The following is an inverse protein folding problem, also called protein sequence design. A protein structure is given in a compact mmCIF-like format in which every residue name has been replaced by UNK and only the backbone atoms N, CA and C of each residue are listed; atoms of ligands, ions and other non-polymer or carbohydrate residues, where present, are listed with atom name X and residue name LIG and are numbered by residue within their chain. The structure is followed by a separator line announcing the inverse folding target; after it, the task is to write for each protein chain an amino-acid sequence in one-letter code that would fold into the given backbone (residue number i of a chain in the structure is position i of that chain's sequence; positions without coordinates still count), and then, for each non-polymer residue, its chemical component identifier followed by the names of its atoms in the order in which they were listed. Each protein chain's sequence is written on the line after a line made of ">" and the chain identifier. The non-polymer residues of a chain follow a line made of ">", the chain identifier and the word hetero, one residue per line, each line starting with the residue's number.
data_IF_065446410842
#
_entry.id   IF_065446410842
#
_cell.length_a   1.000
_cell.length_b   1.000
_cell.length_c   1.000
_cell.angle_alpha   90.00
_cell.angle_beta   90.00
_cell.angle_gamma   90.00
#
_symmetry.space_group_name_H-M   'P 1'
#
loop_
_entity.id
_entity.type
_entity.pdbx_description
1 polymer ?
#
# COMPACT_ATOMS: atom_id res chain seq x y z
N UNK A 1 -16.51 -2.33 17.10
CA UNK A 1 -17.20 -1.46 17.35
C UNK A 1 -18.04 -0.37 16.33
N UNK A 2 -18.59 0.30 17.30
CA UNK A 2 -20.05 1.31 15.27
C UNK A 2 -19.03 1.83 14.50
N UNK A 3 -19.35 1.73 13.28
CA UNK A 3 -18.68 2.21 12.24
C UNK A 3 -20.05 2.98 11.51
N UNK A 4 -19.34 3.92 11.02
CA UNK A 4 -20.15 4.59 9.92
C UNK A 4 -20.05 4.01 8.38
N UNK A 5 -20.21 3.30 7.58
CA UNK A 5 -20.00 2.63 6.33
C UNK A 5 -20.48 3.40 5.08
N UNK A 6 -19.63 3.81 4.45
CA UNK A 6 -20.26 4.48 3.01
C UNK A 6 -19.67 3.91 1.99
N UNK A 7 -20.55 2.67 1.51
CA UNK A 7 -20.03 2.14 0.02
C UNK A 7 -20.42 3.10 -1.52
N UNK A 8 -19.07 3.44 -2.09
CA UNK A 8 -19.18 4.21 -3.26
C UNK A 8 -18.90 2.71 -4.09
N UNK A 9 -19.32 3.24 -5.83
CA UNK A 9 -19.05 1.98 -6.58
C UNK A 9 -19.13 2.62 -7.61
N UNK A 10 -18.10 3.12 -8.54
CA UNK A 10 -18.18 3.52 -9.98
C UNK A 10 -17.96 2.07 -11.04
N UNK A 11 -19.05 1.94 -11.95
CA UNK A 11 -19.81 1.22 -12.19
C UNK A 11 -19.53 1.45 -14.00
N UNK A 12 -18.80 0.49 -14.87
CA UNK A 12 -18.84 1.01 -16.14
C UNK A 12 -19.95 0.95 -17.11
N UNK A 13 -20.34 1.40 -17.80
CA UNK A 13 -21.85 2.02 -18.51
C UNK A 13 -21.70 2.04 -19.64
N UNK A 14 -21.01 1.73 -20.54
CA UNK A 14 -19.99 2.11 -21.96
C UNK A 14 -18.98 2.93 -22.06
N UNK A 15 -18.61 3.19 -23.29
CA UNK A 15 -17.71 4.19 -23.95
C UNK A 15 -17.24 5.43 -23.24
N UNK A 16 -17.86 6.25 -22.82
CA UNK A 16 -17.73 7.18 -22.60
C UNK A 16 -17.91 7.84 -20.95
N UNK A 17 -19.07 7.24 -20.06
CA UNK A 17 -20.00 7.46 -18.75
C UNK A 17 -19.40 6.30 -18.21
N UNK A 18 -19.69 6.27 -16.93
CA UNK A 18 -19.77 5.90 -15.68
C UNK A 18 -20.85 5.91 -14.78
N UNK A 19 -20.81 5.14 -14.02
CA UNK A 19 -22.64 5.30 -13.03
C UNK A 19 -21.82 5.37 -11.57
N UNK A 20 -21.74 6.30 -11.09
CA UNK A 20 -21.65 6.53 -9.54
C UNK A 20 -22.57 6.16 -8.21
N UNK A 21 -22.06 5.21 -7.78
CA UNK A 21 -23.54 4.87 -6.82
C UNK A 21 -22.87 4.93 -5.29
N UNK A 22 -23.86 5.80 -4.65
CA UNK A 22 -23.16 5.76 -2.94
C UNK A 22 -24.08 5.31 -2.32
N UNK A 23 -23.81 4.37 -1.13
CA UNK A 23 -24.92 4.31 -0.43
C UNK A 23 -24.51 4.05 1.59
N UNK A 24 -25.27 4.44 2.55
CA UNK A 24 -25.26 4.52 3.48
C UNK A 24 -26.69 4.21 4.17
N UNK A 25 -26.11 3.25 5.16
CA UNK A 25 -27.48 2.53 5.87
C UNK A 25 -28.34 2.02 4.50
N UNK A 26 -29.80 2.36 4.84
CA UNK A 26 -30.87 2.38 3.96
C UNK A 26 -30.57 3.51 2.80
N UNK A 27 -29.87 4.51 2.39
CA UNK A 27 -30.24 5.19 1.50
C UNK A 27 -28.97 5.07 0.79
N UNK A 28 -29.64 5.01 -0.77
CA UNK A 28 -28.97 5.25 -1.84
C UNK A 28 -28.63 6.53 -2.77
N UNK A 29 -27.67 6.87 -3.51
CA UNK A 29 -27.98 7.98 -4.32
C UNK A 29 -26.98 7.33 -5.89
N UNK A 30 -27.03 7.70 -6.53
CA UNK A 30 -26.50 7.51 -7.85
C UNK A 30 -26.43 8.31 -8.81
N UNK A 31 -25.45 8.97 -9.44
CA UNK A 31 -25.10 9.97 -10.32
C UNK A 31 -24.29 9.06 -12.04
N UNK A 32 -24.72 10.02 -12.74
CA UNK A 32 -23.88 9.12 -14.30
C UNK A 32 -22.99 10.66 -14.75
N UNK A 33 -21.71 9.99 -14.65
CA UNK A 33 -20.53 11.17 -14.62
C UNK A 33 -19.75 10.36 -16.18
N UNK A 34 -19.82 11.49 -17.04
CA UNK A 34 -18.29 11.37 -18.07
C UNK A 34 -17.20 10.84 -17.47
N UNK A 35 -16.74 9.19 -18.08
CA UNK A 35 -15.29 8.81 -17.71
C UNK A 35 -14.02 9.72 -17.74
N UNK A 36 -13.23 9.77 -16.29
CA UNK A 36 -12.23 10.42 -17.02
C UNK A 36 -11.33 10.24 -17.74
N UNK A 37 -11.03 11.51 -18.68
CA UNK A 37 -10.81 11.37 -19.86
C UNK A 37 -9.35 10.41 -20.10
N UNK A 38 -8.96 9.39 -21.07
CA UNK A 38 -7.37 8.74 -21.19
C UNK A 38 -6.39 10.08 -20.99
N UNK A 39 -6.12 11.20 -21.53
CA UNK A 39 -5.72 11.75 -20.96
C UNK A 39 -5.00 12.09 -19.47
N UNK A 40 -5.79 12.43 -18.28
CA UNK A 40 -5.70 12.19 -17.05
C UNK A 40 -4.30 10.38 -16.80
N UNK A 41 -4.39 9.76 -17.59
CA UNK A 41 -2.94 8.88 -17.55
C UNK A 41 -2.02 9.86 -17.92
N UNK A 42 -1.85 10.73 -18.34
CA UNK A 42 -0.76 12.11 -18.63
C UNK A 42 -0.71 12.76 -17.34
N UNK A 43 -1.85 13.60 -16.84
CA UNK A 43 -1.61 13.57 -15.74
C UNK A 43 -1.82 13.43 -14.64
N UNK A 44 -0.82 11.74 -14.25
CA UNK A 44 -0.45 11.14 -13.47
C UNK A 44 1.20 10.84 -13.79
N UNK A 45 1.69 11.39 -14.83
CA UNK A 45 2.95 11.29 -15.11
C UNK A 45 3.53 12.00 -13.99
N UNK A 46 3.42 13.56 -14.07
CA UNK A 46 3.91 14.46 -13.38
C UNK A 46 4.49 14.01 -11.58
N UNK A 47 3.28 13.36 -11.18
CA UNK A 47 2.95 12.18 -10.14
C UNK A 47 3.60 11.26 -10.24
N UNK A 48 3.74 10.21 -11.09
CA UNK A 48 4.52 9.13 -11.23
C UNK A 48 6.54 10.03 -11.44
N UNK A 49 6.46 10.55 -12.31
CA UNK A 49 8.00 11.67 -12.23
C UNK A 49 8.72 12.01 -10.66
N UNK A 50 7.98 12.75 -9.55
CA UNK A 50 7.91 12.95 -8.49
C UNK A 50 8.32 12.05 -7.72
N UNK A 51 7.40 11.26 -8.00
CA UNK A 51 7.84 10.22 -7.13
C UNK A 51 8.96 9.31 -7.04
N UNK A 52 9.79 9.29 -8.09
CA UNK A 52 11.10 8.66 -8.65
C UNK A 52 11.75 9.76 -8.26
N UNK A 53 11.32 10.87 -8.43
CA UNK A 53 12.76 12.18 -8.41
C UNK A 53 12.38 12.88 -7.12
N UNK A 54 11.96 12.17 -5.87
CA UNK A 54 11.88 12.78 -4.66
C UNK A 54 13.09 13.00 -4.25
N UNK A 55 13.32 13.96 -3.03
CA UNK A 55 14.49 14.27 -1.99
C UNK A 55 14.84 13.38 -1.13
N UNK A 56 13.52 12.82 -1.23
CA UNK A 56 14.01 11.29 0.17
C UNK A 56 14.14 10.34 -0.90
N UNK A 57 13.66 9.93 -1.86
CA UNK A 57 14.92 9.27 -3.01
C UNK A 57 16.11 9.26 -3.33
N UNK A 58 16.47 10.72 -3.61
CA UNK A 58 17.93 11.19 -3.80
C UNK A 58 18.87 11.76 -2.78
N UNK A 59 18.27 11.79 -1.13
CA UNK A 59 19.64 11.96 -0.81
C UNK A 59 20.74 11.10 0.06
N UNK A 60 19.79 9.64 -0.18
CA UNK A 60 20.99 8.31 -0.31
C UNK A 60 22.24 8.28 -1.38
N UNK A 61 22.10 8.96 -2.74
CA UNK A 61 22.92 8.61 -3.37
C UNK A 61 24.59 9.60 -3.48
N UNK A 62 23.98 10.60 -2.46
CA UNK A 62 25.07 11.89 -1.86
C UNK A 62 25.67 11.37 -0.26
N UNK A 63 24.89 10.34 -0.03
CA UNK A 63 25.59 10.07 1.46
C UNK A 63 26.07 8.90 1.75
N UNK A 64 25.86 7.88 0.66
CA UNK A 64 26.86 6.65 -0.23
C UNK A 64 27.64 6.64 -0.45
N UNK A 65 28.09 8.16 -1.46
CA UNK A 65 29.69 8.41 -1.69
C UNK A 65 30.17 8.10 -0.98
N UNK A 66 31.36 6.90 -1.03
CA UNK A 66 32.78 7.12 0.25
C UNK A 66 33.47 8.63 0.05
N UNK A 67 33.13 8.93 1.26
CA UNK A 67 34.45 10.55 1.73
C UNK A 67 35.26 9.88 1.37
N UNK A 68 36.17 10.59 0.75
CA UNK A 68 37.63 10.32 -0.45
C UNK A 68 38.41 10.64 1.19
N UNK A 69 39.39 10.27 1.76
CA UNK A 69 40.32 9.92 2.85
C UNK A 69 40.80 11.71 2.21
N UNK A 70 41.49 11.83 0.73
CA UNK A 70 42.73 12.42 0.34
C UNK A 70 42.30 13.86 0.05
N UNK A 71 40.88 14.74 0.19
CA UNK A 71 40.77 15.86 -0.13
C UNK A 71 40.85 16.76 1.38
N UNK A 72 41.75 16.10 2.23
CA UNK A 72 42.14 17.11 3.08
C UNK A 72 43.58 17.87 2.84
N UNK A 73 44.30 18.32 1.81
CA UNK A 73 45.14 19.22 1.60
C UNK A 73 44.78 20.18 0.36
N UNK A 74 43.83 20.87 0.35
CA UNK A 74 44.34 22.72 -0.21
C UNK A 74 42.96 22.90 0.19
N UNK A 75 42.67 24.35 0.75
CA UNK A 75 42.70 25.70 0.65
C UNK A 75 42.67 26.17 1.99
N UNK A 76 43.55 27.07 1.92
CA UNK A 76 43.54 27.80 3.07
C UNK A 76 43.13 29.43 3.04
N UNK A 77 42.47 29.86 3.45
CA UNK A 77 42.19 31.02 3.97
C UNK A 77 40.68 31.78 2.77
N UNK A 78 39.38 31.76 3.21
CA UNK A 78 38.89 33.01 2.88
C UNK A 78 37.51 32.98 3.98
N UNK A 79 37.12 34.41 4.47
CA UNK A 79 35.85 34.32 5.83
C UNK A 79 34.65 33.80 5.93
N UNK A 80 34.56 32.80 6.83
CA UNK A 80 33.52 32.58 7.27
C UNK A 80 32.04 33.46 6.61
N UNK A 81 30.98 33.07 5.75
CA UNK A 81 29.47 33.58 5.50
C UNK A 81 28.36 32.38 5.65
N UNK A 82 27.38 32.81 6.82
CA UNK A 82 26.24 31.59 6.94
C UNK A 82 26.03 31.37 5.28
N UNK A 83 26.13 30.21 5.08
CA UNK A 83 25.83 29.58 3.97
C UNK A 83 24.73 29.34 3.74
N UNK A 84 23.11 29.69 3.74
CA UNK A 84 21.69 29.24 3.21
C UNK A 84 21.51 28.48 2.28
N UNK A 85 22.17 27.03 3.18
CA UNK A 85 21.30 26.05 2.34
C UNK A 85 20.03 25.13 3.29
N UNK A 86 19.20 25.36 2.45
CA UNK A 86 17.78 24.54 2.61
C UNK A 86 16.92 25.07 1.81
N UNK A 87 16.92 26.37 0.57
CA UNK A 87 15.71 26.41 0.14
C UNK A 87 15.48 25.45 -1.05
N UNK A 88 16.21 24.78 -1.62
CA UNK A 88 15.81 23.82 -2.69
C UNK A 88 15.06 22.84 -2.99
N UNK A 89 15.56 21.93 -1.28
CA UNK A 89 14.91 20.84 -0.66
C UNK A 89 13.28 21.05 -0.13
N UNK A 90 13.70 22.32 0.30
CA UNK A 90 12.16 22.87 0.74
C UNK A 90 11.10 23.15 -0.56
N UNK A 91 11.76 23.82 -1.43
CA UNK A 91 10.81 24.35 -2.78
C UNK A 91 10.22 22.61 -3.67
N UNK A 92 11.02 21.67 -3.98
CA UNK A 92 10.78 20.53 -4.27
C UNK A 92 10.07 19.92 -3.45
N UNK A 93 9.81 19.50 -1.98
CA UNK A 93 8.89 18.39 -1.15
C UNK A 93 7.83 19.84 -1.21
N UNK A 94 7.69 20.45 -1.43
CA UNK A 94 6.34 21.72 -1.71
C UNK A 94 5.40 21.50 -2.88
N UNK A 95 6.39 21.29 -4.36
CA UNK A 95 5.65 21.13 -5.29
C UNK A 95 5.24 19.92 -5.62
N UNK A 96 6.04 18.57 -4.84
CA UNK A 96 4.93 17.31 -5.37
C UNK A 96 3.98 17.14 -4.19
N UNK A 97 3.75 17.91 -3.03
CA UNK A 97 2.58 17.92 -2.15
C UNK A 97 1.32 18.69 -2.92
N UNK A 98 1.31 19.36 -3.78
CA UNK A 98 0.77 20.49 -4.90
C UNK A 98 0.18 20.16 -5.66
N UNK A 99 1.26 18.62 -6.23
CA UNK A 99 0.57 17.99 -7.39
C UNK A 99 -0.24 17.29 -6.73
N UNK A 100 -0.23 16.16 -5.69
CA UNK A 100 -0.95 15.05 -4.98
C UNK A 100 -1.90 15.67 -5.11
N UNK A 101 -1.91 17.06 -4.18
CA UNK A 101 -3.53 17.57 -4.06
C UNK A 101 -4.39 17.64 -4.84
N UNK A 102 -3.95 18.75 -6.07
CA UNK A 102 -4.49 18.80 -7.09
C UNK A 102 -4.95 17.75 -7.82
N UNK A 103 -4.63 16.63 -7.80
CA UNK A 103 -4.93 15.24 -8.63
C UNK A 103 -6.21 14.94 -7.45
N UNK A 104 -5.65 15.12 -6.25
CA UNK A 104 -6.68 14.73 -5.03
C UNK A 104 -8.13 15.25 -5.46
N UNK A 105 -7.70 16.47 -5.70
CA UNK A 105 -9.01 17.42 -5.76
C UNK A 105 -9.88 16.66 -7.06
N UNK A 106 -9.11 16.99 -8.28
CA UNK A 106 -9.72 16.16 -9.32
C UNK A 106 -10.61 14.91 -9.03
N UNK A 107 -9.81 13.92 -8.36
CA UNK A 107 -10.81 12.80 -7.92
C UNK A 107 -11.95 12.75 -7.06
N UNK A 108 -11.66 13.66 -6.03
CA UNK A 108 -12.85 14.02 -5.21
C UNK A 108 -14.11 14.47 -5.82
N UNK A 109 -13.56 15.60 -6.77
CA UNK A 109 -14.66 16.26 -7.46
C UNK A 109 -15.49 15.57 -8.24
N UNK A 110 -14.72 14.22 -9.48
CA UNK A 110 -15.18 13.41 -9.95
C UNK A 110 -16.52 12.50 -9.33
N UNK A 111 -15.88 11.99 -7.97
CA UNK A 111 -16.67 11.24 -7.34
C UNK A 111 -17.78 12.40 -6.74
N UNK A 112 -17.54 12.69 -5.68
CA UNK A 112 -18.58 13.48 -4.76
C UNK A 112 -19.82 14.71 -5.56
N UNK A 113 -20.19 14.51 -6.63
CA UNK A 113 -20.46 15.34 -6.99
C UNK A 113 -22.66 15.71 -6.70
N UNK A 114 -23.08 16.08 -6.49
CA UNK A 114 -24.51 16.55 -6.39
C UNK A 114 -25.12 15.72 -5.31
N UNK A 115 -26.10 15.10 -5.39
CA UNK A 115 -26.39 13.69 -4.04
C UNK A 115 -25.35 13.09 -3.76
N UNK A 116 -24.17 12.48 -4.43
CA UNK A 116 -23.27 11.66 -3.77
C UNK A 116 -22.60 12.78 -2.46
N UNK A 117 -22.51 13.89 -3.06
CA UNK A 117 -21.73 14.54 -2.15
C UNK A 117 -22.56 15.20 -1.08
N UNK A 118 -23.62 15.84 -1.17
CA UNK A 118 -24.90 15.29 0.03
C UNK A 118 -24.61 14.18 1.05
N UNK A 119 -24.77 13.08 0.56
CA UNK A 119 -24.32 12.11 1.25
C UNK A 119 -23.33 11.69 1.87
N UNK A 120 -22.41 12.34 1.26
CA UNK A 120 -20.80 11.68 1.99
C UNK A 120 -21.24 13.34 3.20
N UNK A 121 -21.56 14.27 2.82
CA UNK A 121 -21.56 15.35 3.91
C UNK A 121 -22.29 14.83 5.09
N UNK A 122 -23.39 14.35 4.86
CA UNK A 122 -24.48 13.52 5.78
C UNK A 122 -23.51 12.27 6.50
N UNK A 123 -23.19 11.29 5.96
CA UNK A 123 -21.91 10.57 6.80
C UNK A 123 -20.90 11.23 7.77
N UNK A 124 -20.48 12.40 7.07
CA UNK A 124 -19.19 13.11 7.68
C UNK A 124 -19.69 13.59 8.82
N UNK A 125 -20.90 13.97 9.05
CA UNK A 125 -21.64 15.24 10.11
C UNK A 125 -22.50 13.88 10.83
N UNK A 126 -22.74 13.19 10.63
CA UNK A 126 -22.89 11.90 11.71
C UNK A 126 -22.41 11.18 12.47
N UNK A 127 -20.76 10.91 11.43
CA UNK A 127 -19.40 9.88 12.11
C UNK A 127 -19.17 10.95 13.26
N UNK A 128 -18.95 12.81 12.96
CA UNK A 128 -18.28 13.11 14.04
C UNK A 128 -19.35 13.45 15.39
N UNK A 129 -20.31 13.79 14.92
CA UNK A 129 -21.08 13.30 16.11
C UNK A 129 -21.24 12.81 17.00
N UNK A 130 -21.34 11.30 16.76
CA UNK A 130 -21.34 10.40 17.36
C UNK A 130 -19.60 9.42 17.90
N UNK A 131 -18.60 10.47 17.17
CA UNK A 131 -17.64 9.90 17.20
C UNK A 131 -17.17 8.69 16.87
N UNK A 132 -17.64 8.68 15.88
CA UNK A 132 -17.65 6.90 15.32
C UNK A 132 -16.09 6.84 13.93
N UNK A 133 -15.41 6.38 13.22
CA UNK A 133 -15.04 6.30 12.01
C UNK A 133 -15.86 6.16 10.34
N UNK A 134 -15.73 6.80 10.02
CA UNK A 134 -16.52 6.96 8.88
C UNK A 134 -15.25 6.18 7.98
N UNK A 135 -15.66 4.82 7.66
CA UNK A 135 -15.12 4.13 6.83
C UNK A 135 -15.57 4.59 5.31
N UNK A 136 -14.98 4.83 4.22
CA UNK A 136 -15.23 4.68 2.74
C UNK A 136 -14.44 3.39 2.25
N UNK A 137 -15.47 2.65 1.53
CA UNK A 137 -15.36 1.46 0.85
C UNK A 137 -15.91 2.28 -0.84
N UNK A 138 -14.48 2.02 -1.54
CA UNK A 138 -14.47 2.22 -2.82
C UNK A 138 -14.84 0.97 -4.46
N UNK A 139 -15.70 0.26 -4.56
CA UNK A 139 -15.48 -0.39 -5.28
C UNK A 139 -15.58 0.33 -6.72
N UNK A 140 -14.23 -0.10 -7.87
CA UNK A 140 -14.63 0.02 -9.03
C UNK A 140 -14.07 -1.03 -9.84
N UNK A 141 -15.42 -1.15 -11.01
CA UNK A 141 -15.87 -2.34 -11.94
C UNK A 141 -14.98 -1.72 -13.49
N UNK A 142 -14.86 -0.56 -13.58
CA UNK A 142 -14.00 -0.42 -14.50
C UNK A 142 -12.40 -0.61 -14.54
N UNK A 143 -11.96 -1.70 -15.29
CA UNK A 143 -10.91 -1.96 -15.12
C UNK A 143 -9.66 -0.99 -15.77
N UNK A 144 -10.29 0.41 -16.67
CA UNK A 144 -9.88 1.50 -16.92
C UNK A 144 -9.71 2.99 -15.97
N UNK A 145 -10.26 2.38 -14.80
CA UNK A 145 -10.10 3.42 -13.76
C UNK A 145 -9.37 2.65 -12.44
N UNK A 146 -9.17 1.11 -12.24
CA UNK A 146 -8.46 0.72 -11.30
C UNK A 146 -7.17 0.96 -11.27
N UNK A 147 -6.62 1.79 -11.77
CA UNK A 147 -5.25 2.73 -11.97
C UNK A 147 -5.24 3.96 -11.09
N UNK A 148 -6.27 4.68 -10.73
CA UNK A 148 -6.27 5.75 -10.48
C UNK A 148 -6.12 5.93 -8.95
N UNK A 149 -5.01 6.66 -8.54
CA UNK A 149 -4.37 6.60 -7.36
C UNK A 149 -5.84 7.53 -6.41
N UNK A 150 -6.94 7.05 -6.37
CA UNK A 150 -7.76 7.16 -5.07
C UNK A 150 -7.83 7.88 -3.70
N UNK A 151 -6.45 6.95 -3.38
CA UNK A 151 -5.48 7.37 -2.18
C UNK A 151 -5.13 9.06 -2.13
N UNK A 152 -5.29 9.40 -3.07
CA UNK A 152 -4.95 11.34 -3.33
C UNK A 152 -6.07 11.88 -2.74
N UNK A 153 -7.53 11.23 -2.88
CA UNK A 153 -8.48 11.65 -2.94
C UNK A 153 -8.73 13.17 -1.52
N UNK A 154 -8.72 14.36 -1.84
CA UNK A 154 -8.51 15.37 -0.83
C UNK A 154 -9.67 16.62 -1.56
N UNK A 155 -10.46 16.60 -0.50
CA UNK A 155 -11.46 17.82 -0.07
C UNK A 155 -11.18 18.92 -0.05
N UNK A 156 -11.00 19.72 -0.93
CA UNK A 156 -10.79 21.52 -0.84
C UNK A 156 -11.51 22.24 0.45
N UNK A 157 -12.90 21.64 0.62
CA UNK A 157 -13.21 22.34 1.36
C UNK A 157 -13.16 22.39 2.59
N UNK A 158 -12.55 21.50 3.30
CA UNK A 158 -12.82 20.93 4.50
C UNK A 158 -10.86 20.79 4.50
N UNK A 159 -9.99 21.09 3.43
CA UNK A 159 -8.58 20.59 3.68
C UNK A 159 -8.51 19.66 3.87
N UNK A 160 -9.16 18.42 4.07
CA UNK A 160 -8.59 17.13 4.78
C UNK A 160 -8.07 16.29 3.25
N UNK A 161 -7.01 15.08 3.38
CA UNK A 161 -7.04 13.96 2.28
C UNK A 161 -8.15 12.83 3.02
N UNK A 162 -9.13 12.73 2.17
CA UNK A 162 -9.66 11.37 2.66
C UNK A 162 -9.26 10.16 3.26
N UNK A 163 -7.85 9.80 3.01
CA UNK A 163 -7.39 8.43 2.81
C UNK A 163 -6.33 8.97 4.02
N UNK A 164 -5.88 9.77 4.82
CA UNK A 164 -5.01 10.19 5.39
C UNK A 164 -5.43 10.24 7.14
N UNK A 165 -7.32 10.79 7.47
CA UNK A 165 -7.50 11.05 8.71
C UNK A 165 -7.80 9.18 9.19
N UNK A 166 -7.68 8.98 10.25
CA UNK A 166 -8.33 7.88 11.69
C UNK A 166 -9.76 8.63 11.42
N UNK A 167 -10.58 9.51 11.01
CA UNK A 167 -11.73 9.77 11.16
C UNK A 167 -12.18 9.09 9.70
N UNK A 168 -11.60 8.66 8.75
CA UNK A 168 -12.27 8.11 7.41
C UNK A 168 -10.97 7.16 6.65
N UNK A 169 -10.89 5.92 7.13
CA UNK A 169 -10.36 5.09 7.14
C UNK A 169 -10.87 4.78 5.38
N UNK A 170 -10.31 4.09 4.45
CA UNK A 170 -10.14 4.03 3.10
C UNK A 170 -9.83 2.57 2.60
N UNK A 171 -10.82 1.93 1.73
CA UNK A 171 -10.52 0.66 1.12
C UNK A 171 -10.56 0.36 0.01
N UNK A 172 -9.99 -0.05 -0.83
CA UNK A 172 -10.03 -0.23 -2.51
C UNK A 172 -11.57 -1.69 -1.87
N UNK A 173 -12.92 -1.65 -2.62
CA UNK A 173 -13.10 -2.91 -2.21
C UNK A 173 -13.15 -3.90 -3.51
N UNK A 174 -13.51 -5.12 -3.70
CA UNK A 174 -13.41 -6.19 -4.97
C UNK A 174 -14.93 -6.66 -4.81
N UNK A 175 -15.75 -7.01 -5.53
CA UNK A 175 -16.55 -7.87 -5.47
C UNK A 175 -16.82 -9.40 -5.39
N UNK A 176 -17.33 -9.46 -4.11
CA UNK A 176 -17.63 -10.79 -3.05
C UNK A 176 -19.41 -10.72 -2.83
N UNK A 177 -19.72 -11.72 -3.35
CA UNK A 177 -20.86 -12.30 -2.79
C UNK A 177 -20.79 -13.77 -1.88
N UNK A 178 -19.83 -13.14 -1.17
CA UNK A 178 -19.45 -14.71 0.21
C UNK A 178 -19.48 -13.84 1.12
N UNK A 179 -19.73 -14.77 2.63
CA UNK A 179 -20.20 -14.26 4.09
C UNK A 179 -19.03 -13.44 4.46
N UNK A 180 -18.93 -12.06 5.14
CA UNK A 180 -18.06 -11.24 5.81
C UNK A 180 -17.23 -12.38 6.72
N UNK A 181 -15.75 -12.87 6.05
CA UNK A 181 -14.66 -13.22 6.87
C UNK A 181 -14.54 -12.45 7.53
N UNK A 182 -14.63 -12.62 8.91
CA UNK A 182 -14.32 -12.31 10.42
C UNK A 182 -12.31 -11.99 10.05
N UNK A 183 -11.65 -11.28 10.19
CA UNK A 183 -10.23 -11.41 9.92
C UNK A 183 -9.10 -11.72 11.73
N UNK A 184 -10.16 -11.94 12.41
CA UNK A 184 -9.55 -12.52 13.82
C UNK A 184 -8.55 -13.55 13.78
N UNK A 185 -7.99 -13.47 14.18
CA UNK A 185 -6.41 -14.46 14.52
C UNK A 185 -6.56 -14.82 16.16
N UNK A 186 -6.17 -16.09 16.18
CA UNK A 186 -6.00 -16.57 17.28
C UNK A 186 -4.79 -16.52 17.90
N UNK A 187 -4.35 -16.33 19.17
CA UNK A 187 -2.94 -15.60 19.40
C UNK A 187 -2.07 -17.27 19.28
N UNK A 188 -0.99 -17.51 19.41
CA UNK A 188 -0.35 -16.51 18.48
C UNK A 188 -0.15 -16.15 17.73
N UNK A 189 -0.35 -14.58 16.94
CA UNK A 189 -0.83 -14.47 15.81
C UNK A 189 0.60 -14.55 14.77
N UNK A 190 0.54 -15.40 13.68
CA UNK A 190 2.13 -15.91 13.18
C UNK A 190 1.79 -15.02 11.88
N UNK A 191 3.00 -14.43 11.94
CA UNK A 191 3.28 -13.60 10.85
C UNK A 191 4.68 -14.69 10.28
N UNK A 192 4.72 -14.33 8.57
CA UNK A 192 5.54 -15.16 7.75
C UNK A 192 5.87 -13.54 6.81
N UNK A 193 7.19 -13.60 6.98
CA UNK A 193 7.50 -12.97 6.55
C UNK A 193 8.58 -13.56 5.12
N UNK A 194 9.40 -12.58 4.17
CA UNK A 194 9.69 -13.32 3.15
C UNK A 194 10.80 -12.18 2.18
N UNK A 195 11.98 -12.34 2.23
CA UNK A 195 12.67 -10.99 2.03
C UNK A 195 13.97 -11.59 0.72
N UNK A 196 13.56 -11.31 -0.80
CA UNK A 196 13.69 -11.31 -2.05
C UNK A 196 15.07 -10.73 -2.08
N UNK A 197 16.39 -11.30 -2.21
CA UNK A 197 18.09 -10.30 -2.31
C UNK A 197 18.32 -10.58 -3.76
N UNK A 198 17.89 -10.09 -4.73
CA UNK A 198 17.61 -10.55 -6.64
C UNK A 198 18.65 -9.64 -6.81
N UNK A 199 19.43 -9.64 -7.53
CA UNK A 199 20.29 -8.53 -8.42
C UNK A 199 20.18 -8.91 -9.96
N UNK A 200 19.53 -10.31 -10.32
CA UNK A 200 19.54 -10.31 -12.00
C UNK A 200 17.91 -11.12 -12.51
N UNK A 201 17.54 -10.51 -13.08
CA UNK A 201 16.18 -10.81 -13.48
C UNK A 201 16.35 -11.16 -15.02
N UNK A 202 15.54 -11.90 -15.51
CA UNK A 202 16.73 -12.01 -16.93
C UNK A 202 17.76 -11.43 -17.87
N UNK A 203 18.65 -11.50 -17.27
CA UNK A 203 20.15 -10.71 -17.59
C UNK A 203 19.85 -9.46 -17.21
N UNK A 204 18.97 -8.76 -16.84
CA UNK A 204 18.85 -7.22 -16.25
C UNK A 204 19.27 -7.57 -15.14
N UNK A 205 20.24 -6.04 -14.59
CA UNK A 205 20.74 -6.10 -13.64
C UNK A 205 19.52 -5.20 -13.16
N UNK A 206 19.22 -5.79 -11.16
CA UNK A 206 17.75 -5.28 -10.28
C UNK A 206 18.79 -4.22 -9.38
N UNK A 207 17.92 -2.73 -9.03
CA UNK A 207 18.72 -2.24 -8.26
C UNK A 207 18.39 -2.83 -6.87
N UNK A 208 19.36 -2.90 -6.10
CA UNK A 208 19.35 -3.39 -4.97
C UNK A 208 18.48 -3.09 -3.56
N UNK A 209 18.00 -3.77 -2.98
CA UNK A 209 16.83 -3.55 -1.95
C UNK A 209 17.49 -3.71 -0.56
N UNK A 210 17.21 -3.02 -0.05
CA UNK A 210 17.56 -2.62 2.02
C UNK A 210 16.61 -3.80 2.81
N UNK A 211 17.03 -5.31 2.13
CA UNK A 211 15.55 -5.69 2.47
C UNK A 211 16.53 -6.06 4.58
N UNK A 212 17.48 -6.14 4.78
CA UNK A 212 17.96 -6.56 6.30
C UNK A 212 17.23 -5.45 7.67
N UNK A 213 17.47 -4.19 6.61
CA UNK A 213 16.68 -3.09 7.77
C UNK A 213 15.21 -3.32 7.50
N UNK A 214 14.68 -3.27 6.26
CA UNK A 214 13.61 -3.54 6.86
C UNK A 214 12.73 -4.94 7.64
N UNK A 215 13.53 -5.79 7.80
CA UNK A 215 13.24 -7.07 8.51
C UNK A 215 13.80 -6.29 9.96
N UNK A 216 14.55 -5.81 10.41
CA UNK A 216 14.67 -5.52 11.62
C UNK A 216 13.90 -4.35 12.53
N UNK A 217 13.70 -3.53 11.39
CA UNK A 217 12.68 -3.01 11.34
C UNK A 217 10.67 -3.16 11.83
N UNK A 218 10.47 -4.05 11.06
CA UNK A 218 9.11 -5.25 11.36
C UNK A 218 9.54 -5.76 12.76
N UNK A 219 10.63 -6.85 12.73
CA UNK A 219 11.11 -7.23 14.62
C UNK A 219 11.01 -6.40 15.29
N UNK A 220 11.09 -4.67 15.08
CA UNK A 220 11.50 -3.98 16.49
C UNK A 220 9.99 -3.50 16.53
N UNK A 221 9.34 -2.90 15.75
CA UNK A 221 7.82 -2.83 15.56
C UNK A 221 7.03 -3.50 16.33
N UNK A 222 7.57 -4.97 16.42
CA UNK A 222 6.04 -5.74 16.81
C UNK A 222 7.17 -6.83 18.02
N UNK A 223 8.45 -5.88 18.58
CA UNK A 223 9.15 -6.40 19.52
C UNK A 223 8.43 -6.60 20.83
N UNK A 224 7.25 -6.17 21.22
CA UNK A 224 6.55 -6.04 22.52
C UNK A 224 5.70 -6.89 22.36
N UNK A 225 4.62 -7.75 21.13
CA UNK A 225 4.17 -8.53 20.74
C UNK A 225 4.81 -9.68 20.80
N UNK A 226 5.98 -10.26 20.47
CA UNK A 226 6.82 -10.96 19.72
C UNK A 226 7.69 -12.00 20.91
N UNK A 227 6.67 -12.64 22.04
CA UNK A 227 7.00 -13.65 23.15
C UNK A 227 6.79 -14.61 22.74
N UNK A 228 6.38 -14.85 21.29
CA UNK A 228 5.99 -16.44 21.18
C UNK A 228 4.40 -16.49 21.49
N UNK A 229 3.59 -15.82 22.21
CA UNK A 229 2.23 -16.02 23.04
C UNK A 229 1.39 -15.40 22.30
N UNK A 230 1.83 -14.13 22.60
CA UNK A 230 0.96 -13.11 21.27
C UNK A 230 1.39 -13.23 20.17
N UNK A 231 2.57 -12.83 19.70
CA UNK A 231 2.93 -13.10 17.91
C UNK A 231 4.04 -14.30 18.01
N UNK A 232 4.06 -14.54 16.83
CA UNK A 232 5.30 -15.39 16.33
C UNK A 232 5.75 -14.93 14.94
N UNK A 233 6.91 -14.29 14.81
CA UNK A 233 7.43 -13.93 13.46
C UNK A 233 8.61 -15.01 13.11
N UNK A 234 8.18 -15.43 11.45
CA UNK A 234 8.90 -16.22 11.33
C UNK A 234 9.63 -15.86 9.86
N UNK A 235 11.13 -16.37 9.35
CA UNK A 235 10.86 -15.68 7.72
C UNK A 235 11.24 -16.95 7.12
N UNK A 236 11.45 -16.77 5.38
CA UNK A 236 11.53 -18.00 4.73
C UNK A 236 12.79 -17.13 3.97
N UNK A 237 14.59 -18.00 4.68
CA UNK A 237 15.57 -17.61 4.55
C UNK A 237 15.97 -17.46 2.62
N UNK A 238 15.29 -18.47 2.18
CA UNK A 238 15.64 -19.13 0.68
C UNK A 238 15.17 -17.64 -0.49
N UNK A 239 14.27 -17.28 0.06
CA UNK A 239 13.43 -16.92 -0.93
C UNK A 239 13.28 -17.28 -2.05
N UNK A 240 12.75 -18.64 -1.72
CA UNK A 240 12.58 -19.31 -3.06
C UNK A 240 10.64 -19.91 -3.39
N UNK A 241 10.16 -19.80 -4.33
CA UNK A 241 8.87 -20.00 -4.52
C UNK A 241 8.55 -21.29 -4.01
N UNK A 242 9.29 -22.69 -4.01
CA UNK A 242 9.39 -24.06 -3.61
C UNK A 242 8.77 -23.71 -2.24
N UNK A 243 9.73 -23.02 -1.57
CA UNK A 243 9.54 -22.63 -0.02
C UNK A 243 8.86 -21.84 0.78
N UNK A 244 8.40 -21.17 0.05
CA UNK A 244 7.00 -20.12 -0.25
C UNK A 244 5.82 -21.18 -0.07
N UNK A 245 5.60 -21.87 -0.98
CA UNK A 245 4.68 -23.10 -1.24
C UNK A 245 4.72 -24.02 0.18
N UNK A 246 5.79 -24.92 0.33
CA UNK A 246 6.11 -25.94 1.79
C UNK A 246 5.45 -24.86 3.33
N UNK A 247 6.09 -23.38 3.25
CA UNK A 247 5.62 -22.54 4.27
C UNK A 247 3.98 -22.64 4.75
N UNK A 248 3.27 -22.37 3.48
CA UNK A 248 1.39 -22.21 3.53
C UNK A 248 0.99 -23.49 3.21
N UNK A 249 1.51 -24.32 2.92
CA UNK A 249 1.08 -25.63 2.87
C UNK A 249 0.96 -26.75 4.14
N UNK A 250 1.98 -26.33 5.36
CA UNK A 250 2.62 -26.79 6.36
C UNK A 250 1.96 -26.29 7.38
N UNK A 251 2.10 -24.71 6.95
CA UNK A 251 1.65 -23.74 8.06
C UNK A 251 3.16 -23.67 9.38
N UNK A 252 2.63 -23.22 9.74
CA UNK A 252 3.77 -23.31 11.56
C UNK A 252 2.96 -24.20 12.15
N UNK A 253 3.40 -25.23 12.48
CA UNK A 253 3.79 -26.19 12.95
C UNK A 253 1.85 -26.70 12.81
N UNK A 254 1.14 -26.86 11.52
CA UNK A 254 0.19 -27.06 11.18
C UNK A 254 -0.91 -26.20 11.20
N UNK A 255 -0.39 -25.01 12.01
CA UNK A 255 -1.60 -24.02 11.90
C UNK A 255 -0.85 -23.15 11.04
N UNK A 256 -2.36 -21.95 10.18
CA UNK A 256 -1.99 -21.26 9.41
C UNK A 256 -1.39 -20.01 9.72
N UNK A 257 -1.08 -19.28 8.68
CA UNK A 257 0.02 -18.05 9.54
C UNK A 257 -1.15 -16.78 8.91
N UNK A 258 -1.22 -16.02 9.64
CA UNK A 258 -2.47 -15.36 9.35
C UNK A 258 -1.89 -13.62 9.05
N UNK A 259 -0.77 -13.67 8.88
CA UNK A 259 0.35 -12.61 8.31
C UNK A 259 1.04 -12.91 6.97
N UNK A 260 1.37 -12.21 5.65
CA UNK A 260 2.15 -12.86 4.90
C UNK A 260 2.62 -11.23 4.57
N UNK A 261 4.06 -11.20 4.65
CA UNK A 261 4.84 -10.08 4.49
C UNK A 261 5.72 -10.64 3.16
N UNK A 262 5.68 -9.79 2.02
CA UNK A 262 7.13 -9.73 0.79
C UNK A 262 7.67 -8.61 0.56
N UNK A 263 9.05 -8.73 0.86
CA UNK A 263 9.91 -7.57 0.43
C UNK A 263 11.29 -8.14 -0.88
N UNK A 264 10.53 -7.12 -1.63
CA UNK A 264 11.27 -7.58 -3.42
C UNK A 264 11.17 -6.63 -3.86
N UNK A 265 11.42 -7.26 -5.30
CA UNK A 265 10.93 -6.73 -6.29
C UNK A 265 9.61 -7.24 -6.99
N UNK A 266 8.53 -6.90 -7.99
CA UNK A 266 7.79 -7.38 -8.57
C UNK A 266 8.07 -6.64 -10.26
N UNK A 267 6.46 -6.87 -10.18
CA UNK A 267 5.69 -5.84 -11.45
C UNK A 267 4.91 -6.64 -12.48
N UNK A 268 4.13 -6.15 -13.34
CA UNK A 268 3.62 -6.86 -14.00
C UNK A 268 4.05 -7.07 -15.63
N UNK A 269 3.18 -7.94 -16.11
CA UNK A 269 3.74 -8.57 -17.50
C UNK A 269 2.36 -8.09 -18.48
N UNK A 270 3.09 -7.59 -19.47
CA UNK A 270 1.48 -6.64 -20.49
C UNK A 270 1.60 -7.92 -21.08
N UNK A 271 1.82 -9.02 -21.61
CA UNK A 271 2.05 -9.64 -22.54
C UNK A 271 0.93 -11.13 -21.91
N UNK A 272 1.29 -11.14 -20.40
CA UNK A 272 0.44 -12.15 -19.58
C UNK A 272 -0.95 -11.40 -19.23
N UNK A 273 -0.77 -9.73 -19.16
CA UNK A 273 -1.95 -9.60 -18.34
C UNK A 273 -1.73 -9.76 -17.11
N UNK A 274 -0.66 -9.69 -16.61
CA UNK A 274 -0.74 -10.23 -15.15
C UNK A 274 0.63 -9.59 -13.91
N UNK A 275 -0.03 -9.71 -12.49
CA UNK A 275 1.49 -9.74 -11.88
C UNK A 275 2.29 -10.23 -11.47
N UNK A 276 3.81 -10.17 -10.99
CA UNK A 276 3.96 -10.74 -10.51
C UNK A 276 5.02 -10.40 -9.21
N UNK A 277 5.69 -11.14 -8.39
CA UNK A 277 6.74 -10.99 -7.20
C UNK A 277 7.71 -12.02 -7.59
N UNK A 278 9.41 -10.93 -7.99
CA UNK A 278 10.72 -11.68 -7.85
C UNK A 278 10.68 -12.44 -6.68
N UNK A 279 11.71 -14.05 -7.33
CA UNK A 279 11.52 -14.57 -6.42
C UNK A 279 13.02 -15.25 -6.42
N UNK A 280 14.04 -15.70 -5.99
CA UNK A 280 15.00 -16.50 -6.10
C UNK A 280 15.20 -17.77 -6.39
N UNK A 281 16.13 -17.58 -7.76
CA UNK A 281 16.42 -18.95 -8.11
C UNK A 281 17.31 -19.74 -7.71
N UNK A 282 17.57 -21.22 -7.79
CA UNK A 282 18.21 -21.92 -7.67
C UNK A 282 19.82 -21.44 -8.20
N UNK A 283 21.05 -21.22 -7.25
CA UNK A 283 22.02 -20.63 -7.38
C UNK A 283 22.79 -19.13 -6.75
N UNK A 284 21.34 -18.26 -6.31
CA UNK A 284 21.46 -17.28 -4.95
C UNK A 284 21.48 -16.00 -5.71
N UNK A 285 21.59 -15.56 -6.66
CA UNK A 285 21.76 -14.47 -7.42
C UNK A 285 20.87 -13.54 -8.49
N UNK A 286 20.63 -14.91 -9.19
CA UNK A 286 19.25 -14.63 -10.57
C UNK A 286 18.19 -14.78 -9.29
N UNK A 287 16.95 -14.18 -10.45
CA UNK A 287 15.82 -14.02 -9.51
C UNK A 287 14.68 -14.69 -10.52
N UNK A 288 13.54 -15.22 -10.33
CA UNK A 288 11.98 -15.86 -11.24
C UNK A 288 11.17 -14.94 -11.37
N UNK A 289 10.25 -14.86 -11.85
CA UNK A 289 9.24 -14.08 -12.27
C UNK A 289 8.12 -15.24 -11.38
N UNK A 290 7.32 -15.08 -10.05
CA UNK A 290 6.11 -15.48 -9.64
C UNK A 290 4.56 -14.92 -9.69
N UNK A 291 4.15 -15.70 -10.70
CA UNK A 291 2.76 -14.79 -11.37
C UNK A 291 1.56 -14.81 -10.19
N UNK A 292 1.05 -14.00 -10.10
CA UNK A 292 -0.22 -13.62 -9.26
C UNK A 292 -0.99 -15.17 -9.27
N UNK A 293 -1.41 -15.06 -10.28
CA UNK A 293 -2.43 -16.78 -10.62
C UNK A 293 -1.40 -17.88 -9.62
N UNK A 294 -0.26 -18.47 -9.75
CA UNK A 294 0.99 -18.97 -8.71
C UNK A 294 1.02 -18.93 -7.31
N UNK A 295 0.91 -17.53 -7.73
CA UNK A 295 1.03 -17.12 -5.63
C UNK A 295 -0.23 -17.19 -4.98
N UNK A 296 -1.64 -16.97 -5.59
CA UNK A 296 -2.74 -17.23 -5.26
C UNK A 296 -2.89 -18.90 -4.75
N UNK A 297 -2.41 -19.55 -5.58
CA UNK A 297 -2.93 -20.85 -5.22
C UNK A 297 -1.67 -21.21 -4.08
N UNK A 298 -1.00 -20.51 -4.06
CA UNK A 298 0.12 -20.97 -2.57
C UNK A 298 -0.51 -20.44 -1.43
N UNK A 299 -1.13 -19.23 -1.31
CA UNK A 299 -1.41 -18.26 -0.37
C UNK A 299 -2.75 -18.93 -0.14
N UNK A 300 -4.15 -19.61 -0.71
CA UNK A 300 -5.65 -19.70 -0.55
C UNK A 300 -5.67 -21.33 -0.45
N UNK A 301 -4.32 -22.05 0.09
CA UNK A 301 -4.79 -23.28 0.62
C UNK A 301 -5.87 -23.37 1.42
N UNK A 302 -6.64 -24.57 1.46
CA UNK A 302 -7.85 -24.65 2.42
C UNK A 302 -7.16 -25.02 4.04
N UNK A 303 -8.06 -24.06 4.26
CA UNK A 303 -7.69 -23.99 6.07
C UNK A 303 -6.16 -22.74 6.37
N UNK A 304 -5.74 -22.42 5.26
CA UNK A 304 -4.66 -21.73 5.31
C UNK A 304 -4.27 -20.09 4.98
N UNK A 305 -5.36 -19.76 4.31
CA UNK A 305 -5.22 -18.47 3.70
C UNK A 305 -5.24 -17.44 4.68
N UNK A 306 -4.11 -16.57 4.85
CA UNK A 306 -4.15 -15.47 5.65
C UNK A 306 -4.87 -14.24 5.75
N UNK A 307 -5.35 -13.73 6.69
CA UNK A 307 -6.02 -12.51 7.15
C UNK A 307 -5.53 -11.15 6.30
N UNK A 308 -4.08 -11.37 5.92
CA UNK A 308 -3.36 -10.04 5.54
C UNK A 308 -2.19 -10.20 4.74
N UNK A 309 -2.18 -10.21 3.77
CA UNK A 309 -1.01 -10.56 2.61
C UNK A 309 -0.21 -8.81 2.42
N UNK A 310 1.17 -8.11 3.03
CA UNK A 310 1.85 -6.82 2.43
C UNK A 310 2.52 -7.53 1.49
N UNK A 311 2.56 -6.85 0.04
CA UNK A 311 3.33 -7.05 -0.96
C UNK A 311 4.05 -5.79 -0.82
N UNK A 312 5.57 -5.29 0.00
CA UNK A 312 5.95 -4.32 -0.45
C UNK A 312 7.01 -4.62 -1.27
N UNK A 313 6.45 -4.49 -2.43
CA UNK A 313 7.52 -4.70 -3.96
C UNK A 313 7.18 -3.50 -4.55
N UNK A 314 8.40 -3.09 -5.12
CA UNK A 314 8.51 -2.24 -6.09
C UNK A 314 8.74 -2.72 -7.87
N UNK A 315 8.61 -2.07 -8.64
CA UNK A 315 7.94 -2.48 -10.04
C UNK A 315 10.06 -2.53 -10.42
N UNK A 316 10.72 -3.83 -10.39
CA UNK A 316 12.12 -3.66 -10.62
C UNK A 316 12.03 -3.66 -12.24
N UNK A 317 11.87 -2.89 -13.02
CA UNK A 317 11.64 -2.46 -14.57
C UNK A 317 10.62 -1.65 -14.82
N UNK A 318 11.02 -0.87 -15.81
CA UNK A 318 10.40 0.12 -17.05
C UNK A 318 9.58 -0.65 -17.20
N UNK A 319 7.95 -0.32 -16.99
CA UNK A 319 6.63 -1.12 -17.64
C UNK A 319 5.99 0.16 -17.17
N UNK A 320 5.11 1.06 -18.98
CA UNK A 320 4.55 1.72 -18.87
C UNK A 320 2.74 1.83 -18.50
N UNK A 321 2.45 0.51 -17.52
CA UNK A 321 1.82 0.14 -16.81
C UNK A 321 0.97 0.38 -15.57
N UNK A 322 -0.12 0.10 -15.36
CA UNK A 322 -0.44 0.01 -13.66
C UNK A 322 -0.23 -1.20 -12.85
N UNK A 323 0.71 -1.52 -12.10
CA UNK A 323 1.65 -2.90 -12.20
C UNK A 323 1.15 -3.71 -11.31
N UNK A 324 0.85 -3.29 -9.85
CA UNK A 324 0.60 -3.68 -8.36
C UNK A 324 -0.94 -4.07 -8.17
N UNK A 325 -1.85 -3.00 -8.43
CA UNK A 325 -3.12 -2.96 -8.03
C UNK A 325 -3.82 -4.84 -8.81
N UNK A 326 -2.92 -4.98 -9.92
CA UNK A 326 -3.30 -6.74 -10.65
C UNK A 326 -2.88 -7.57 -9.45
N UNK A 327 -2.04 -7.95 -9.16
CA UNK A 327 -1.47 -8.89 -7.97
C UNK A 327 -2.49 -8.51 -6.98
N UNK A 328 -2.57 -7.50 -6.39
CA UNK A 328 -3.37 -7.46 -5.22
C UNK A 328 -5.00 -7.81 -5.48
N UNK A 329 -5.18 -7.45 -6.61
CA UNK A 329 -6.23 -8.23 -7.29
C UNK A 329 -6.45 -8.97 -7.47
N UNK A 330 -6.09 -10.03 -7.65
CA UNK A 330 -6.07 -11.39 -7.96
C UNK A 330 -5.85 -12.41 -6.91
N UNK A 331 -5.23 -11.73 -6.01
CA UNK A 331 -5.03 -12.41 -4.45
C UNK A 331 -6.63 -12.32 -3.46
N UNK A 332 -6.83 -11.01 -3.83
CA UNK A 332 -8.73 -10.47 -3.29
C UNK A 332 -9.35 -11.36 -3.89
N UNK A 333 -9.41 -11.54 -5.08
CA UNK A 333 -10.17 -12.44 -6.13
C UNK A 333 -10.28 -13.81 -5.63
N UNK A 334 -8.95 -14.34 -5.47
CA UNK A 334 -8.38 -15.40 -5.13
C UNK A 334 -9.22 -15.92 -3.47
N UNK A 335 -9.59 -15.51 -2.81
CA UNK A 335 -10.10 -15.23 -1.49
C UNK A 335 -9.15 -14.78 -0.23
N UNK A 336 -8.06 -14.55 -0.57
CA UNK A 336 -7.64 -13.21 0.72
C UNK A 336 -8.22 -12.10 1.42
N UNK A 337 -8.37 -12.38 2.48
CA UNK A 337 -9.57 -11.34 3.00
C UNK A 337 -8.79 -9.86 3.08
N UNK A 338 -7.59 -9.40 2.92
CA UNK A 338 -6.97 -8.07 2.86
C UNK A 338 -5.31 -8.35 2.14
N UNK A 339 -5.43 -7.29 1.21
CA UNK A 339 -3.87 -7.12 0.56
C UNK A 339 -3.74 -5.65 0.51
N UNK A 340 -2.61 -5.22 1.11
CA UNK A 340 -1.83 -4.11 0.89
C UNK A 340 -0.73 -4.25 -0.22
N UNK A 341 -0.71 -3.44 -1.26
CA UNK A 341 0.25 -3.88 -2.23
C UNK A 341 0.91 -2.08 -2.79
N UNK A 342 1.88 -1.87 -3.33
CA UNK A 342 1.89 -0.84 -3.88
C UNK A 342 1.99 -0.38 -5.10
N UNK A 343 1.28 0.73 -5.35
CA UNK A 343 1.07 1.29 -6.94
C UNK A 343 1.98 1.99 -7.32
N UNK A 344 2.97 2.54 -6.89
CA UNK A 344 3.90 3.41 -7.23
C UNK A 344 5.08 2.54 -6.83
N UNK A 345 6.30 3.01 -7.88
CA UNK A 345 7.49 2.75 -7.00
C UNK A 345 7.54 3.16 -5.56
N UNK A 346 8.83 2.81 -4.92
CA UNK A 346 9.03 3.28 -3.87
C UNK A 346 10.17 3.24 -3.53
N UNK A 347 10.73 4.26 -2.77
CA UNK A 347 12.50 4.53 -2.27
C UNK A 347 12.42 3.25 -1.16
N UNK A 348 13.74 2.56 -1.01
CA UNK A 348 13.61 1.79 0.40
C UNK A 348 13.77 2.59 1.80
N UNK A 349 14.16 3.77 1.79
CA UNK A 349 13.40 4.39 2.89
C UNK A 349 12.46 4.93 3.12
N UNK A 350 11.49 4.68 2.38
CA UNK A 350 9.91 4.55 2.17
C UNK A 350 9.31 3.51 2.63
N UNK A 351 10.24 2.40 1.73
CA UNK A 351 9.79 1.09 2.41
C UNK A 351 9.91 0.93 3.81
N UNK A 352 11.30 1.15 4.24
CA UNK A 352 11.72 0.74 5.73
C UNK A 352 10.74 1.16 6.72
N UNK A 353 10.39 2.55 6.26
CA UNK A 353 9.25 3.48 6.99
C UNK A 353 8.15 3.31 7.16
N UNK A 354 7.79 2.68 6.03
CA UNK A 354 6.10 1.84 5.74
C UNK A 354 5.92 1.03 6.58
N UNK A 355 6.95 -0.14 6.26
CA UNK A 355 6.95 -1.45 7.97
C UNK A 355 6.67 -0.98 8.75
N UNK A 356 7.83 0.08 9.26
CA UNK A 356 8.19 0.24 11.10
C UNK A 356 6.99 0.61 11.12
N UNK A 357 6.36 1.89 10.71
CA UNK A 357 5.42 2.40 11.11
C UNK A 357 3.90 1.74 10.58
N UNK A 358 3.98 1.21 9.80
CA UNK A 358 2.48 0.47 10.03
C UNK A 358 2.47 -0.88 10.54
N UNK A 359 3.41 -2.03 10.72
CA UNK A 359 3.93 -2.68 11.90
C UNK A 359 3.82 -1.91 13.72
N UNK A 360 3.99 -1.04 13.66
CA UNK A 360 3.76 0.24 15.03
C UNK A 360 2.31 -0.33 15.44
N UNK A 361 1.62 0.48 14.53
CA UNK A 361 -0.02 0.79 14.40
C UNK A 361 -0.67 -0.82 14.41
N UNK A 362 -0.54 -1.46 13.47
CA UNK A 362 -1.06 -2.82 13.71
C UNK A 362 -0.94 -3.88 14.89
N UNK A 363 0.33 -3.58 15.65
CA UNK A 363 0.80 -3.74 16.95
C UNK A 363 -0.20 -2.89 18.13
N UNK A 364 -1.18 -2.08 17.75
CA UNK A 364 -1.71 -1.12 18.96
C UNK A 364 -3.12 -1.48 18.80
N UNK A 365 -3.30 -3.20 18.00
CA UNK A 365 -4.48 -3.49 18.09
C UNK A 365 -5.62 -2.69 16.95
N UNK A 366 -5.07 -1.70 16.67
CA UNK A 366 -6.12 -1.00 15.51
C UNK A 366 -6.60 -1.95 14.31
N UNK A 367 -7.62 -1.21 13.58
CA UNK A 367 -7.88 -2.17 12.35
C UNK A 367 -6.74 -1.62 11.66
N UNK A 368 -6.43 -2.88 10.32
CA UNK A 368 -5.73 -2.51 9.02
C UNK A 368 -5.95 -1.37 8.85
N UNK A 369 -7.10 -0.78 8.38
CA UNK A 369 -7.52 0.66 7.62
C UNK A 369 -7.25 1.78 8.21
N UNK A 370 -7.09 0.93 9.87
CA UNK A 370 -6.77 2.57 10.55
C UNK A 370 -5.19 3.05 10.52
N UNK A 371 -4.34 1.46 10.78
CA UNK A 371 -3.12 1.32 10.92
C UNK A 371 -2.42 2.02 9.42
N UNK A 372 -3.00 1.69 8.22
CA UNK A 372 -2.88 2.38 7.03
C UNK A 372 -2.53 3.57 7.04
N UNK A 373 -4.15 4.30 7.03
CA UNK A 373 -4.26 5.79 7.62
C UNK A 373 -3.23 6.42 8.58
N UNK A 374 -3.27 6.08 9.52
CA UNK A 374 -1.82 6.66 10.56
C UNK A 374 -0.43 6.58 10.26
N UNK A 375 -0.15 5.42 8.96
CA UNK A 375 1.14 5.12 8.00
C UNK A 375 0.67 6.44 7.22
N UNK A 376 0.20 6.28 6.74
CA UNK A 376 0.23 7.74 5.27
C UNK A 376 0.44 8.85 6.31
N UNK A 377 -0.57 9.36 7.13
CA UNK A 377 -0.14 10.47 7.66
C UNK A 377 1.04 10.79 7.94
N UNK A 378 1.66 10.11 8.73
CA UNK A 378 3.07 9.93 9.21
C UNK A 378 4.50 9.87 8.10
N UNK A 379 4.64 9.39 7.14
CA UNK A 379 5.13 9.12 6.33
C UNK A 379 4.87 10.83 5.29
N UNK A 380 3.68 10.63 5.28
CA UNK A 380 3.40 12.59 4.57
C UNK A 380 4.13 13.68 5.15
N UNK A 381 3.79 13.27 6.95
CA UNK A 381 4.44 14.40 8.04
C UNK A 381 6.32 14.42 7.68
N UNK A 382 6.66 13.09 6.87
CA UNK A 382 8.08 12.87 6.51
C UNK A 382 8.55 13.44 5.38
N UNK A 383 7.50 13.95 5.12
CA UNK A 383 7.56 14.59 3.39
C UNK A 383 8.02 13.78 2.21
N UNK A 384 7.23 12.37 2.65
CA UNK A 384 7.55 11.30 1.54
C UNK A 384 6.63 11.07 0.60
N UNK A 385 6.99 11.81 -0.92
CA UNK A 385 5.71 11.46 -1.85
C UNK A 385 5.29 10.47 -2.11
N UNK A 386 5.53 9.42 -1.89
CA UNK A 386 5.60 7.98 -1.99
C UNK A 386 4.25 7.64 -0.82
N UNK A 387 4.28 8.34 0.23
CA UNK A 387 3.12 8.11 0.53
C UNK A 387 1.36 8.02 0.39
N UNK A 388 1.65 7.93 -0.83
CA UNK A 388 0.11 7.32 -1.82
C UNK A 388 0.25 6.16 -2.25
N UNK A 389 1.47 5.64 -2.15
CA UNK A 389 2.05 4.22 -3.19
C UNK A 389 1.14 2.86 -2.25
N UNK A 390 0.95 2.66 -0.94
CA UNK A 390 0.51 1.67 -0.44
C UNK A 390 -0.53 1.84 -0.83
N UNK A 391 -1.41 0.83 -1.28
CA UNK A 391 -3.27 0.55 -1.47
C UNK A 391 -3.60 -0.82 -0.91
N UNK A 392 -4.87 -0.49 -0.19
CA UNK A 392 -5.20 -1.22 0.59
C UNK A 392 -6.52 -2.02 -0.03
N UNK A 393 -6.56 -3.19 -0.27
CA UNK A 393 -8.07 -4.20 -1.41
C UNK A 393 -8.01 -4.84 0.10
N UNK A 394 -10.09 -4.77 0.33
CA UNK A 394 -10.40 -5.74 1.43
C UNK A 394 -11.60 -6.20 1.11
N UNK A 395 -11.93 -7.52 0.86
CA UNK A 395 -13.19 -7.82 1.16
C UNK A 395 -14.27 -7.68 2.21
N UNK A 396 -14.05 -7.80 3.47
CA UNK A 396 -14.49 -7.89 4.69
C UNK A 396 -14.23 -6.27 5.40
N UNK A 397 -15.84 -5.89 6.39
CA UNK A 397 -15.80 -4.55 7.16
C UNK A 397 -14.98 -4.62 8.24
N UNK A 398 -14.19 -5.36 8.79
CA UNK A 398 -13.79 -5.95 10.01
C UNK A 398 -12.14 -6.42 9.40
N UNK A 399 -11.06 -5.18 9.91
CA UNK A 399 -9.87 -5.37 9.73
C UNK A 399 -8.92 -5.63 11.12
N UNK A 400 -9.86 -6.00 12.08
CA UNK A 400 -9.11 -6.13 13.42
C UNK A 400 -8.48 -7.84 13.20
N UNK A 401 -7.12 -7.73 13.05
CA UNK A 401 -5.99 -9.07 12.94
C UNK A 401 -5.89 -9.52 14.60
N UNK A 402 -5.10 -8.22 15.38
CA UNK A 402 -4.69 -8.69 16.68
C UNK A 402 -5.32 -8.63 17.59
N UNK A 403 -6.81 -8.13 17.71
CA UNK A 403 -8.04 -7.97 18.79
C UNK A 403 -8.14 -9.46 19.10
N UNK A 404 -7.86 -9.50 20.56
CA UNK A 404 -8.10 -10.63 21.12
C UNK A 404 -10.14 -10.92 21.47
N UNK A 405 -10.36 -11.15 20.52
CA UNK A 405 -11.87 -12.06 21.42
C UNK A 405 -11.39 -13.18 22.22
N UNK A 406 -11.91 -13.04 23.42
CA UNK A 406 -12.34 -13.62 24.10
C UNK A 406 -13.69 -14.27 23.58
N UNK A 407 -13.71 -15.91 23.37
CA UNK A 407 -14.59 -16.81 22.95
C UNK A 407 -15.56 -16.53 23.25
N UNK A 408 -16.83 -16.96 22.29
CA UNK A 408 -17.97 -16.69 22.79
C UNK A 408 -18.54 -17.22 24.25
#
# INVERSE_FOLDING_TARGET
>A
MAKVVFNLTIEDCGEDHCRIVAEYNSSSREIEVEKLKPSFRQNLRPLQEAILQSPAARSAEAALRPRNPDAAAANDGHEARPAIRDAAGALTSGSDERIVQEIGSQLFDFIFQRKILELYQECFQAARRDDQPFLIRLRVSDPALAYVPWETMYDRKNRIYVTTSQSTPFTRAVDDYGEERRMSAARPIRVLGMAARVKVLNGFPLDEIEVDAEQVAIKRALHELNDGKRLKLSWIPSAKARDLNRRFLRGDDGKRWDLFHFIGHGGHDPDRQMGFIVVQEEGGSSGTRLYADTLKVFLTQPGQTPSLVVLNSCSGAQSDGPLFSSTAAELIQGGVPAVIAMQFEISDNMGLAFADTFYTYLADNVSIQAALAHTRAELKARHFAEWISPVLYMRGLDGEIFVDRAGP
#
